data_IF_141237695986
#
_entry.id   IF_141237695986
#
_cell.length_a   1.000
_cell.length_b   1.000
_cell.length_c   1.000
_cell.angle_alpha   90.00
_cell.angle_beta   90.00
_cell.angle_gamma   90.00
#
_symmetry.space_group_name_H-M   'P 1'
#
loop_
_entity.id
_entity.type
_entity.pdbx_description
1 polymer ?
#
# COMPACT_ATOMS: atom_id res chain seq x y z
N UNK A 1 -14.42 18.57 6.38
CA UNK A 1 -13.53 19.31 4.92
C UNK A 1 -12.45 18.83 4.31
N UNK A 2 -12.68 18.72 2.98
CA UNK A 2 -11.90 18.13 1.79
C UNK A 2 -11.20 18.72 1.08
N UNK A 3 -10.05 18.59 1.14
CA UNK A 3 -9.73 17.10 0.56
C UNK A 3 -9.60 16.90 2.24
N UNK A 4 -9.20 15.89 2.39
CA UNK A 4 -8.93 15.35 3.97
C UNK A 4 -7.93 14.77 4.07
N UNK A 5 -6.89 15.20 4.62
CA UNK A 5 -5.63 14.25 5.39
C UNK A 5 -5.97 12.73 5.73
N UNK A 6 -5.51 11.61 5.34
CA UNK A 6 -5.54 10.70 6.42
C UNK A 6 -4.67 10.14 7.02
N UNK A 7 -4.23 9.67 7.79
CA UNK A 7 -3.15 9.17 8.33
C UNK A 7 -3.36 8.15 9.76
N UNK A 8 -3.52 7.39 9.65
CA UNK A 8 -3.61 6.13 11.09
C UNK A 8 -2.71 6.48 12.14
N UNK A 9 -4.02 6.73 13.11
CA UNK A 9 -3.51 6.57 14.66
C UNK A 9 -2.52 6.12 15.07
N UNK A 10 -1.52 6.72 15.67
CA UNK A 10 -0.29 5.88 16.25
C UNK A 10 0.67 6.10 15.58
N UNK A 11 0.74 6.14 14.13
CA UNK A 11 1.89 6.20 13.35
C UNK A 11 2.68 7.35 13.22
N UNK A 12 3.64 7.12 12.48
CA UNK A 12 4.88 8.38 12.72
C UNK A 12 4.66 9.40 11.94
N UNK A 13 5.21 10.32 12.08
CA UNK A 13 4.54 11.74 11.37
C UNK A 13 4.94 11.71 9.75
N UNK A 14 4.43 12.00 9.00
CA UNK A 14 4.57 11.79 7.53
C UNK A 14 5.15 13.27 7.25
N UNK A 15 6.59 13.53 6.58
CA UNK A 15 7.04 14.82 6.85
C UNK A 15 7.39 14.80 4.84
N UNK A 16 6.50 15.55 4.90
CA UNK A 16 6.30 16.40 3.35
C UNK A 16 5.69 15.34 2.14
N UNK A 17 4.81 14.99 2.89
CA UNK A 17 3.49 14.17 2.29
C UNK A 17 2.50 13.64 2.54
N UNK A 18 1.70 13.29 2.44
CA UNK A 18 0.52 12.49 3.21
C UNK A 18 0.36 11.19 2.62
N UNK A 19 -0.28 10.55 3.46
CA UNK A 19 -0.61 8.61 3.53
C UNK A 19 -1.74 8.50 2.23
N UNK A 20 -2.53 9.27 2.62
CA UNK A 20 -3.70 9.13 2.30
C UNK A 20 -4.31 10.39 2.04
N UNK A 21 -5.39 10.66 0.85
CA UNK A 21 -5.68 12.10 0.26
C UNK A 21 -7.09 11.77 0.55
N UNK A 22 -7.98 12.25 1.05
CA UNK A 22 -9.52 11.76 0.49
C UNK A 22 -10.28 13.05 0.00
N UNK A 23 -10.55 12.59 -0.97
CA UNK A 23 -11.22 13.83 -1.81
C UNK A 23 -13.00 14.28 -1.81
N UNK A 24 -13.16 15.35 -2.00
CA UNK A 24 -14.57 15.79 -1.72
C UNK A 24 -15.69 13.87 -2.84
N UNK A 25 -15.36 13.87 -3.83
CA UNK A 25 -15.88 12.55 -4.46
C UNK A 25 -16.08 11.45 -3.34
N UNK A 26 -15.03 11.35 -2.34
CA UNK A 26 -15.00 10.15 -1.91
C UNK A 26 -13.73 9.22 -2.49
N UNK A 27 -13.04 9.85 -3.51
CA UNK A 27 -11.77 9.33 -4.13
C UNK A 27 -10.32 9.15 -2.91
N UNK A 28 -10.44 7.85 -2.39
CA UNK A 28 -8.88 8.42 -1.91
C UNK A 28 -7.65 7.92 -2.73
N UNK A 29 -6.82 8.60 -2.63
CA UNK A 29 -5.70 8.28 -2.61
C UNK A 29 -4.77 7.80 -2.33
N UNK A 30 -4.11 7.06 -2.18
CA UNK A 30 -2.73 6.30 -1.15
C UNK A 30 -1.64 6.48 -1.79
N UNK A 31 -0.67 7.15 -1.65
CA UNK A 31 0.61 7.43 -1.28
C UNK A 31 1.14 6.14 -1.68
N UNK A 32 2.54 5.85 -2.29
CA UNK A 32 3.06 4.76 -2.87
C UNK A 32 3.72 4.24 -0.94
N UNK A 33 3.45 2.71 -0.81
CA UNK A 33 4.06 2.63 0.83
C UNK A 33 5.15 1.41 0.52
N UNK A 34 5.85 1.38 1.28
CA UNK A 34 7.15 0.36 1.46
C UNK A 34 6.95 -0.41 2.66
N UNK A 35 7.32 -1.21 2.83
CA UNK A 35 7.59 -2.32 3.57
C UNK A 35 8.43 -2.12 4.95
N UNK A 36 8.05 -0.78 5.46
CA UNK A 36 8.14 -0.49 6.68
C UNK A 36 6.89 -0.21 7.82
N UNK A 37 7.24 -0.59 9.49
CA UNK A 37 5.79 -0.38 9.80
C UNK A 37 5.67 0.60 10.40
N UNK A 38 4.46 1.11 11.20
CA UNK A 38 3.88 2.65 11.57
C UNK A 38 4.86 3.89 12.26
N UNK A 39 6.06 2.90 12.32
CA UNK A 39 7.21 3.47 13.15
C UNK A 39 8.32 3.69 11.97
N UNK A 40 8.20 3.21 10.80
CA UNK A 40 9.20 3.63 9.85
C UNK A 40 10.64 2.54 9.72
N UNK A 41 9.95 1.70 10.35
CA UNK A 41 10.66 0.41 10.63
C UNK A 41 10.54 -1.16 9.72
N UNK A 42 11.72 -1.66 9.25
CA UNK A 42 11.90 -2.54 7.94
C UNK A 42 11.61 -3.94 8.70
N UNK A 43 10.36 -3.97 9.29
CA UNK A 43 10.15 -5.72 10.00
C UNK A 43 10.71 -6.96 9.39
N UNK A 44 10.75 -6.99 8.19
CA UNK A 44 10.69 -7.84 6.71
C UNK A 44 12.15 -7.67 5.96
N UNK A 45 13.08 -8.24 5.42
CA UNK A 45 13.92 -8.10 4.54
C UNK A 45 13.79 -9.05 3.56
N UNK A 46 12.57 -9.59 3.58
CA UNK A 46 12.53 -10.48 1.79
C UNK A 46 10.93 -9.66 1.69
N UNK A 47 10.55 -10.40 0.18
CA UNK A 47 10.47 -9.69 -1.17
C UNK A 47 8.48 -10.04 -0.48
N UNK A 48 8.17 -11.18 -0.37
CA UNK A 48 6.98 -11.29 0.39
C UNK A 48 6.42 -10.77 1.47
N UNK A 49 7.17 -10.69 3.20
CA UNK A 49 7.40 -10.05 4.05
C UNK A 49 6.69 -8.72 3.90
N UNK A 50 8.10 -7.54 2.61
CA UNK A 50 7.80 -6.34 2.72
C UNK A 50 6.30 -5.83 2.05
N UNK A 51 5.88 -7.09 1.30
CA UNK A 51 4.57 -6.73 0.26
C UNK A 51 3.79 -7.30 1.21
N UNK A 52 3.33 -7.97 1.94
CA UNK A 52 2.49 -8.09 3.39
C UNK A 52 2.51 -6.69 3.73
N UNK A 53 3.85 -6.19 4.95
CA UNK A 53 3.67 -5.06 5.26
C UNK A 53 2.92 -3.87 4.51
N UNK A 54 3.67 -3.76 3.39
CA UNK A 54 2.74 -2.74 2.90
C UNK A 54 1.04 -3.08 2.05
N UNK A 55 0.26 -3.92 1.97
CA UNK A 55 -0.76 -4.73 2.14
C UNK A 55 -1.61 -3.90 3.11
N UNK A 56 -0.86 -4.46 4.19
CA UNK A 56 -1.14 -3.94 5.98
C UNK A 56 -1.32 -2.88 6.01
N UNK A 57 -0.51 -2.37 5.42
CA UNK A 57 -0.67 -0.63 5.54
C UNK A 57 -1.59 0.51 4.45
N UNK A 58 -1.55 -0.56 3.62
CA UNK A 58 -2.75 0.02 2.62
C UNK A 58 -4.01 0.04 3.61
N UNK A 59 -4.53 -1.38 4.19
CA UNK A 59 -5.55 -1.56 4.80
C UNK A 59 -5.78 -0.55 5.49
N UNK A 60 -4.62 0.06 6.15
CA UNK A 60 -4.90 0.73 7.62
C UNK A 60 -5.24 2.13 7.25
N UNK A 61 -4.79 2.54 5.87
CA UNK A 61 -5.06 3.73 5.74
C UNK A 61 -6.64 3.86 4.83
N UNK A 62 -6.91 2.66 4.34
CA UNK A 62 -8.31 2.54 3.85
C UNK A 62 -9.74 2.54 5.18
N UNK A 63 -8.60 2.00 6.21
CA UNK A 63 -9.95 1.79 7.56
C UNK A 63 -9.63 3.28 8.09
N UNK A 64 -9.04 3.97 7.82
CA UNK A 64 -8.66 5.52 8.75
C UNK A 64 -9.75 6.44 7.86
N UNK A 65 -9.74 5.73 6.83
CA UNK A 65 -10.65 6.82 5.31
C UNK A 65 -12.41 5.90 5.74
N UNK A 66 -12.50 5.62 6.85
CA UNK A 66 -13.98 4.64 6.90
C UNK A 66 -14.34 3.76 5.64
N UNK A 67 -13.29 3.45 5.24
CA UNK A 67 -13.42 2.01 3.75
C UNK A 67 -12.90 0.91 4.13
N UNK A 68 -12.81 0.02 3.60
CA UNK A 68 -12.68 -1.41 3.63
C UNK A 68 -11.74 -1.91 2.13
N UNK A 69 -10.80 -2.94 2.28
CA UNK A 69 -9.34 -3.22 1.02
C UNK A 69 -10.66 -3.45 -0.01
N UNK A 70 -12.11 -3.90 0.25
CA UNK A 70 -12.96 -3.80 -1.43
C UNK A 70 -13.11 -2.83 -1.74
N UNK A 71 -13.01 -1.96 -0.94
CA UNK A 71 -12.48 0.08 -1.94
C UNK A 71 -11.88 0.13 -2.47
N UNK A 72 -10.76 -0.53 -2.76
CA UNK A 72 -9.63 -0.48 -3.38
C UNK A 72 -10.24 -0.92 -4.45
N UNK A 73 -10.18 -0.15 -5.64
CA UNK A 73 -10.12 -0.22 -7.42
C UNK A 73 -8.42 -0.49 -8.03
N UNK A 74 -7.47 0.08 -7.66
CA UNK A 74 -6.25 0.39 -8.47
C UNK A 74 -5.28 0.21 -7.28
N UNK A 75 -4.37 -0.70 -8.03
CA UNK A 75 -2.65 -1.27 -7.17
C UNK A 75 -1.76 -0.72 -8.35
N UNK A 76 -1.05 -0.17 -7.73
CA UNK A 76 0.42 -0.26 -8.78
C UNK A 76 1.66 -0.70 -8.33
N UNK A 77 2.22 -1.36 -8.34
CA UNK A 77 3.24 -2.02 -7.52
C UNK A 77 4.86 -1.55 -8.45
N UNK A 78 5.60 -1.10 -7.64
CA UNK A 78 7.15 -0.84 -8.27
C UNK A 78 7.94 -1.37 -7.54
N UNK A 79 8.55 -2.26 -8.40
CA UNK A 79 9.15 -3.70 -8.30
C UNK A 79 10.74 -3.18 -8.71
N UNK A 80 11.94 -3.36 -7.69
CA UNK A 80 13.39 -3.67 -8.16
C UNK A 80 13.92 -4.65 -9.14
N UNK A 81 13.36 -5.81 -8.12
CA UNK A 81 13.83 -7.08 -8.89
C UNK A 81 12.83 -7.70 -9.39
N UNK A 82 13.22 -8.19 -10.70
CA UNK A 82 11.90 -8.43 -11.45
C UNK A 82 12.09 -10.03 -11.36
N UNK A 83 13.19 -10.77 -11.17
CA UNK A 83 13.62 -12.27 -11.11
C UNK A 83 12.77 -12.96 -9.63
N UNK A 84 12.95 -11.59 -8.41
CA UNK A 84 12.42 -12.00 -7.15
C UNK A 84 11.19 -12.00 -7.23
N UNK A 85 10.40 -11.30 -7.83
CA UNK A 85 8.86 -11.29 -7.75
C UNK A 85 8.35 -12.55 -8.96
N UNK A 86 9.13 -12.91 -10.03
CA UNK A 86 8.59 -13.68 -10.37
C UNK A 86 8.90 -15.47 -9.61
N UNK A 87 10.19 -15.55 -9.32
CA UNK A 87 11.05 -16.49 -8.12
C UNK A 87 9.21 -16.63 -7.21
N UNK A 88 8.93 -15.37 -6.75
CA UNK A 88 8.23 -16.16 -5.68
C UNK A 88 6.50 -15.73 -5.24
N UNK A 89 6.24 -16.25 -6.94
CA UNK A 89 4.59 -16.09 -7.09
C UNK A 89 3.78 -16.64 -5.85
N UNK A 90 3.72 -17.90 -6.21
CA UNK A 90 3.15 -18.69 -5.37
C UNK A 90 3.04 -17.88 -3.74
N UNK A 91 3.86 -17.69 -2.95
CA UNK A 91 4.26 -17.03 -1.78
C UNK A 91 3.87 -15.58 -1.70
N UNK A 92 3.74 -14.94 -2.58
CA UNK A 92 3.03 -13.94 -3.29
C UNK A 92 1.74 -13.66 -3.06
N UNK A 93 1.05 -15.07 -3.41
CA UNK A 93 -0.64 -14.59 -3.82
C UNK A 93 -1.17 -15.29 -2.68
N UNK A 94 -0.41 -15.99 -2.01
CA UNK A 94 -0.70 -16.70 -0.48
C UNK A 94 -0.73 -15.21 0.52
N UNK A 95 0.11 -14.98 0.67
CA UNK A 95 0.48 -13.10 1.48
C UNK A 95 -0.39 -12.20 1.18
N UNK A 96 -0.91 -12.48 -0.61
CA UNK A 96 -2.22 -11.05 -0.74
C UNK A 96 -3.37 -11.67 -0.28
N UNK A 97 -3.44 -13.15 -0.10
CA UNK A 97 -5.06 -13.02 0.85
C UNK A 97 -5.07 -13.44 1.53
N UNK A 98 -4.05 -13.19 2.66
CA UNK A 98 -4.65 -12.89 4.02
C UNK A 98 -4.95 -11.65 4.25
N UNK A 99 -4.42 -10.84 3.27
CA UNK A 99 -4.35 -8.92 3.28
C UNK A 99 -6.00 -8.76 2.67
N UNK A 100 -5.98 -9.03 1.51
CA UNK A 100 -7.18 -8.49 0.29
C UNK A 100 -7.67 -9.57 -0.03
N UNK A 101 -7.85 -10.90 1.04
CA UNK A 101 -8.67 -12.13 0.34
C UNK A 101 -8.64 -12.06 -1.31
N UNK A 102 -10.47 -12.43 -1.58
CA UNK A 102 -10.34 -12.88 -3.09
C UNK A 102 -11.15 -11.37 -3.48
N UNK A 103 -10.32 -10.14 -3.05
CA UNK A 103 -10.15 -8.88 -3.91
C UNK A 103 -9.29 -8.75 -4.59
N UNK A 104 -9.93 -8.38 -6.13
CA UNK A 104 -8.50 -8.40 -7.01
C UNK A 104 -8.76 -7.33 -7.90
N UNK A 105 -7.79 -5.62 -7.38
CA UNK A 105 -8.26 -4.34 -7.86
C UNK A 105 -7.53 -4.65 -9.58
N UNK A 106 -7.73 -2.95 -10.23
CA UNK A 106 -6.79 -3.12 -11.21
C UNK A 106 -5.78 -2.88 -10.74
N UNK A 107 -4.74 -3.40 -11.41
CA UNK A 107 -3.03 -3.31 -11.10
C UNK A 107 -2.19 -3.58 -11.95
N UNK A 108 -1.38 -2.52 -12.20
CA UNK A 108 0.10 -2.42 -12.88
C UNK A 108 1.16 -2.83 -12.10
N UNK A 109 1.86 -3.73 -12.18
CA UNK A 109 3.12 -3.72 -11.99
C UNK A 109 4.90 -3.65 -12.99
N UNK A 110 5.48 -2.74 -12.13
CA UNK A 110 6.56 -2.01 -13.06
C UNK A 110 7.58 -2.28 -12.67
N UNK A 111 9.07 -2.39 -13.44
CA UNK A 111 10.12 -2.62 -12.67
C UNK A 111 10.97 -1.65 -12.69
N UNK A 112 11.53 -0.95 -11.83
CA UNK A 112 11.97 0.31 -11.45
C UNK A 112 13.42 0.21 -11.39
N UNK A 113 14.26 1.17 -11.08
CA UNK A 113 15.38 1.47 -11.31
C UNK A 113 16.22 1.51 -9.73
N UNK A 114 15.88 2.13 -8.70
CA UNK A 114 15.50 2.24 -7.52
C UNK A 114 14.49 2.62 -6.71
N UNK A 115 14.88 2.46 -5.34
CA UNK A 115 13.11 3.63 -4.43
C UNK A 115 14.59 3.80 -3.66
N UNK A 116 13.93 5.19 -3.10
CA UNK A 116 14.27 6.29 -1.56
C UNK A 116 14.79 5.53 -0.62
N UNK A 117 14.28 4.40 -0.26
CA UNK A 117 14.76 3.82 0.78
C UNK A 117 15.34 2.75 0.41
N UNK A 118 16.70 2.71 0.66
CA UNK A 118 17.79 1.83 0.12
C UNK A 118 17.40 -0.15 1.03
N UNK A 119 16.78 0.04 2.16
CA UNK A 119 16.19 -1.48 2.30
C UNK A 119 13.95 -1.72 1.76
N UNK A 120 13.83 -0.96 0.80
CA UNK A 120 12.84 -0.83 -0.10
C UNK A 120 13.16 -1.67 -0.78
N UNK A 121 12.41 -3.14 -0.85
CA UNK A 121 12.07 -4.18 -2.34
C UNK A 121 11.55 -3.72 -3.50
N UNK A 122 10.29 -3.24 -2.63
CA UNK A 122 9.17 -2.83 -4.16
C UNK A 122 8.12 -1.37 -2.98
N UNK A 123 7.37 -0.84 -3.46
CA UNK A 123 6.58 0.53 -3.19
C UNK A 123 5.01 -0.40 -4.03
N UNK A 124 4.15 -0.30 -3.54
CA UNK A 124 2.75 -0.34 -3.93
C UNK A 124 1.83 0.95 -3.87
N UNK A 125 1.61 1.66 -4.54
CA UNK A 125 0.26 2.77 -4.20
C UNK A 125 -0.94 2.34 -4.56
N UNK A 126 -2.25 2.78 -4.06
CA UNK A 126 -3.14 2.49 -4.50
C UNK A 126 -4.49 3.19 -4.44
N UNK A 127 -5.65 3.25 -5.38
CA UNK A 127 -6.63 3.97 -5.39
C UNK A 127 -7.80 3.26 -5.28
N UNK A 128 -8.88 4.00 -3.81
CA UNK A 128 -9.87 3.88 -3.37
C UNK A 128 -11.29 4.56 -3.71
N UNK A 129 -12.48 4.00 -3.60
CA UNK A 129 -13.28 4.70 -3.53
C UNK A 129 -14.09 4.56 -2.06
N UNK A 130 -14.29 5.72 -1.01
CA UNK A 130 -15.03 5.53 -0.21
C UNK A 130 -16.65 6.04 -0.04
N UNK A 131 -17.68 5.36 0.62
CA UNK A 131 -18.72 6.13 0.48
C UNK A 131 -18.57 7.36 1.29
N UNK A 132 -19.27 8.75 1.46
CA UNK A 132 -19.11 9.75 2.13
C UNK A 132 -20.59 9.84 2.25
N UNK A 133 -21.23 9.24 3.31
CA UNK A 133 -22.14 8.99 4.05
C UNK A 133 -22.24 9.04 5.59
#
# INVERSE_FOLDING_TARGET
MYPKTIHPEGWAPALGYANGMLMPDGTLHIGGQIGWDKDKKFGAKDFCGQMEQILSNIAAIVQAAGGRVSDVGRLTWYVKDKSEYLANQRAIGQAYQRIFGKHFPAMSLIIIDDLVEDEALLEIEATAFISLK
#
